data_IF_547198675035
#
_entry.id   IF_547198675035
#
_cell.length_a   1.000
_cell.length_b   1.000
_cell.length_c   1.000
_cell.angle_alpha   90.00
_cell.angle_beta   90.00
_cell.angle_gamma   90.00
#
_symmetry.space_group_name_H-M   'P 1'
#
loop_
_entity.id
_entity.type
_entity.pdbx_description
1 polymer ?
#
# COMPACT_ATOMS: atom_id res chain seq x y z
N UNK A 1 21.93 -28.69 49.31
CA UNK A 1 21.31 -29.32 47.90
C UNK A 1 20.15 -28.70 48.14
N UNK A 2 19.72 -28.12 46.81
CA UNK A 2 18.94 -26.62 46.89
C UNK A 2 17.45 -27.61 46.40
N UNK A 3 16.65 -28.16 46.49
CA UNK A 3 15.54 -28.98 46.26
C UNK A 3 14.73 -27.82 45.87
N UNK A 4 14.83 -27.97 44.43
CA UNK A 4 14.04 -26.91 43.70
C UNK A 4 12.71 -26.63 43.49
N UNK A 5 11.83 -25.89 42.90
CA UNK A 5 10.19 -25.21 43.17
C UNK A 5 9.34 -26.01 43.32
N UNK A 6 7.94 -25.82 43.56
CA UNK A 6 6.85 -26.58 43.40
C UNK A 6 6.54 -27.51 42.11
N UNK A 7 7.35 -26.85 40.98
CA UNK A 7 6.81 -27.63 39.99
C UNK A 7 8.09 -28.75 39.35
N UNK A 8 7.46 -30.10 38.15
CA UNK A 8 8.10 -31.32 37.97
C UNK A 8 9.11 -30.62 37.40
N UNK A 9 9.83 -29.95 37.21
CA UNK A 9 11.32 -29.76 36.65
C UNK A 9 12.28 -29.15 37.65
N UNK A 10 13.49 -30.47 37.76
CA UNK A 10 14.40 -29.94 38.72
C UNK A 10 15.12 -29.00 38.78
N UNK A 11 15.67 -28.72 37.66
CA UNK A 11 16.58 -28.06 36.93
C UNK A 11 16.69 -27.52 35.65
N UNK A 12 16.20 -26.24 35.24
CA UNK A 12 15.84 -25.30 34.38
C UNK A 12 17.38 -24.56 33.60
N UNK A 13 18.05 -25.40 34.19
CA UNK A 13 19.64 -24.63 32.99
C UNK A 13 19.69 -25.61 32.39
N UNK A 14 18.84 -27.14 32.31
CA UNK A 14 19.34 -28.35 31.62
C UNK A 14 18.58 -28.34 30.51
N UNK A 15 18.64 -29.18 29.40
CA UNK A 15 18.29 -29.57 28.30
C UNK A 15 16.75 -29.98 28.91
N UNK A 16 15.82 -30.40 27.64
CA UNK A 16 14.72 -31.13 27.95
C UNK A 16 14.60 -32.27 28.26
N UNK A 17 14.45 -33.21 29.24
CA UNK A 17 15.28 -35.23 29.12
C UNK A 17 14.17 -35.43 29.90
N UNK A 18 14.51 -36.91 29.90
CA UNK A 18 13.22 -37.87 30.84
C UNK A 18 11.65 -37.42 30.22
N UNK A 19 10.36 -38.19 30.59
CA UNK A 19 9.30 -38.33 30.61
C UNK A 19 8.47 -36.82 30.35
N UNK A 20 8.93 -35.56 31.07
CA UNK A 20 8.29 -34.65 30.96
C UNK A 20 9.63 -33.31 29.89
N UNK A 21 10.41 -33.95 29.24
CA UNK A 21 11.10 -33.21 28.87
C UNK A 21 10.31 -32.74 27.01
N UNK A 22 9.77 -33.78 26.81
CA UNK A 22 8.86 -33.39 25.69
C UNK A 22 7.78 -31.79 25.86
N UNK A 23 7.17 -31.54 27.01
CA UNK A 23 6.21 -30.69 27.42
C UNK A 23 6.62 -29.45 26.79
N UNK A 24 8.14 -28.51 26.97
CA UNK A 24 8.25 -27.42 26.54
C UNK A 24 8.13 -27.36 24.98
N UNK A 25 9.15 -28.13 24.66
CA UNK A 25 9.39 -28.44 23.24
C UNK A 25 8.07 -28.33 22.07
N UNK A 26 7.12 -29.05 22.93
CA UNK A 26 5.77 -29.21 22.43
C UNK A 26 4.93 -27.90 22.46
N UNK A 27 4.97 -27.44 23.48
CA UNK A 27 4.43 -26.26 23.91
C UNK A 27 4.87 -24.96 23.26
N UNK A 28 5.88 -24.97 23.03
CA UNK A 28 6.36 -23.74 22.00
C UNK A 28 6.26 -23.42 20.62
N UNK A 29 6.22 -25.11 20.01
CA UNK A 29 5.68 -25.58 18.71
C UNK A 29 4.36 -25.41 18.43
N UNK A 30 3.59 -25.65 19.27
CA UNK A 30 2.24 -25.26 19.53
C UNK A 30 1.67 -24.13 19.34
N UNK A 31 2.38 -23.25 20.63
CA UNK A 31 2.16 -21.64 20.56
C UNK A 31 1.92 -21.18 19.41
N UNK A 32 3.59 -21.35 18.51
CA UNK A 32 3.88 -20.74 17.46
C UNK A 32 2.92 -21.23 16.33
N UNK A 33 2.67 -22.76 15.76
CA UNK A 33 1.74 -22.68 15.46
C UNK A 33 0.60 -22.19 15.08
N UNK A 34 -0.32 -21.91 16.72
CA UNK A 34 -1.29 -21.47 16.81
C UNK A 34 -1.19 -19.70 16.61
N UNK A 35 -0.37 -19.06 16.68
CA UNK A 35 -0.14 -17.85 16.45
C UNK A 35 0.18 -17.42 14.92
N UNK A 36 0.58 -18.36 13.86
CA UNK A 36 0.56 -18.56 12.90
C UNK A 36 -1.20 -18.79 12.28
N UNK A 37 -1.86 -19.37 12.99
CA UNK A 37 -3.29 -19.91 12.64
C UNK A 37 -4.50 -19.02 12.69
N UNK A 38 -3.92 -17.95 14.07
CA UNK A 38 -4.68 -16.90 14.52
C UNK A 38 -4.45 -15.60 13.26
N UNK A 39 -3.10 -15.43 13.06
CA UNK A 39 -2.56 -14.29 12.23
C UNK A 39 -3.31 -14.63 10.76
N UNK A 40 -3.40 -15.66 10.26
CA UNK A 40 -3.73 -16.01 8.99
C UNK A 40 -5.38 -16.60 8.68
N UNK A 41 -5.90 -16.30 9.88
CA UNK A 41 -7.66 -17.23 10.23
C UNK A 41 -8.28 -16.30 9.13
N UNK A 42 -7.66 -15.00 8.81
CA UNK A 42 -8.63 -13.99 8.12
C UNK A 42 -8.35 -14.09 6.52
N UNK A 43 -7.53 -14.93 5.80
CA UNK A 43 -7.13 -15.68 4.77
C UNK A 43 -7.51 -16.37 3.48
N UNK A 44 -8.42 -17.49 4.57
CA UNK A 44 -8.84 -18.53 3.83
C UNK A 44 -10.44 -18.13 3.21
N UNK A 45 -10.75 -16.96 3.36
CA UNK A 45 -11.76 -16.60 2.58
C UNK A 45 -11.77 -15.32 1.48
N UNK A 46 -11.02 -14.90 2.02
CA UNK A 46 -11.01 -13.53 0.76
C UNK A 46 -9.81 -14.16 -0.67
N UNK A 47 -10.41 -14.69 -1.53
CA UNK A 47 -9.29 -14.70 -3.03
C UNK A 47 -9.13 -13.44 -3.22
N UNK A 48 -7.69 -13.18 -2.27
CA UNK A 48 -6.77 -11.92 -3.21
C UNK A 48 -5.83 -11.76 -4.48
N UNK A 49 -6.28 -11.35 -5.44
CA UNK A 49 -6.22 -11.73 -6.76
C UNK A 49 -4.73 -10.93 -6.78
N UNK A 50 -3.72 -12.19 -7.50
CA UNK A 50 -2.36 -11.34 -7.78
C UNK A 50 -1.33 -12.22 -6.90
N UNK A 51 0.28 -11.52 -7.25
CA UNK A 51 1.11 -12.27 -6.45
C UNK A 51 1.24 -12.19 -5.07
N UNK A 52 0.69 -11.12 -4.66
CA UNK A 52 0.61 -10.65 -3.00
C UNK A 52 -0.35 -12.32 -1.80
N UNK A 53 -1.15 -12.69 -2.72
CA UNK A 53 -2.25 -13.61 -2.37
C UNK A 53 -1.79 -14.70 -2.43
N UNK A 54 -0.66 -14.86 -3.31
CA UNK A 54 -0.21 -15.97 -3.47
C UNK A 54 1.42 -15.96 -2.75
N UNK A 55 2.01 -15.17 -2.71
CA UNK A 55 3.23 -15.20 -1.66
C UNK A 55 2.84 -15.42 0.03
N UNK A 56 1.04 -14.86 0.36
CA UNK A 56 0.82 -14.95 1.67
C UNK A 56 0.85 -16.26 2.19
N UNK A 57 0.41 -16.97 1.06
CA UNK A 57 -0.03 -18.64 1.25
C UNK A 57 0.64 -19.23 1.23
N UNK A 58 2.43 -18.89 0.41
CA UNK A 58 3.55 -19.57 0.66
C UNK A 58 4.41 -19.16 1.80
N UNK A 59 4.40 -17.86 2.32
CA UNK A 59 4.68 -17.63 3.46
C UNK A 59 3.85 -18.26 4.62
N UNK A 60 2.65 -18.21 4.65
CA UNK A 60 2.21 -19.02 5.54
C UNK A 60 2.30 -20.51 5.59
N UNK A 61 2.64 -21.01 4.81
CA UNK A 61 3.26 -22.98 4.43
C UNK A 61 4.79 -22.42 5.00
N UNK A 62 5.49 -21.94 4.12
CA UNK A 62 6.65 -21.64 5.27
C UNK A 62 7.18 -21.54 6.96
N UNK A 63 5.84 -20.43 7.03
CA UNK A 63 6.23 -20.32 8.32
C UNK A 63 5.70 -21.95 9.16
N UNK A 64 4.74 -22.36 8.89
CA UNK A 64 3.85 -23.42 9.05
C UNK A 64 4.95 -24.93 9.33
N UNK A 65 5.98 -25.10 8.16
CA UNK A 65 6.60 -25.60 7.92
C UNK A 65 7.66 -25.84 9.48
N UNK A 66 8.42 -24.11 9.33
CA UNK A 66 9.24 -23.35 10.99
C UNK A 66 8.97 -24.03 12.35
N UNK A 67 7.76 -24.85 12.10
CA UNK A 67 7.33 -25.44 13.68
C UNK A 67 7.92 -26.76 13.81
N UNK A 68 8.47 -27.36 12.98
CA UNK A 68 9.27 -28.54 13.00
C UNK A 68 10.50 -28.48 13.17
N UNK A 69 11.54 -27.71 12.80
CA UNK A 69 13.02 -27.41 13.01
C UNK A 69 12.86 -26.44 14.72
N UNK A 70 11.65 -25.56 14.74
CA UNK A 70 11.43 -25.16 16.24
C UNK A 70 10.97 -25.97 17.32
N UNK A 71 10.29 -27.20 16.87
CA UNK A 71 10.43 -28.42 18.36
C UNK A 71 11.14 -28.76 18.50
N UNK A 72 12.56 -29.22 16.93
CA UNK A 72 13.53 -30.13 17.53
C UNK A 72 14.47 -29.28 17.80
N UNK A 73 15.08 -28.19 17.88
CA UNK A 73 15.51 -26.68 18.82
C UNK A 73 15.11 -26.63 19.86
N UNK A 74 14.15 -26.67 20.45
CA UNK A 74 13.56 -26.83 21.57
C UNK A 74 14.55 -28.22 22.65
N UNK A 75 15.48 -29.00 21.77
CA UNK A 75 15.35 -30.15 22.59
C UNK A 75 16.95 -29.80 23.10
N UNK A 76 17.56 -28.57 22.16
CA UNK A 76 18.93 -28.06 22.48
C UNK A 76 19.00 -26.81 23.11
N UNK A 77 17.91 -26.54 24.10
CA UNK A 77 17.73 -24.99 24.67
C UNK A 77 17.37 -25.40 25.80
N UNK A 78 17.98 -24.50 26.84
CA UNK A 78 17.82 -24.80 28.54
C UNK A 78 16.63 -24.72 29.03
N UNK A 79 15.69 -25.00 29.76
CA UNK A 79 14.56 -25.39 29.89
C UNK A 79 14.02 -23.77 30.68
N UNK A 80 14.69 -23.05 31.13
CA UNK A 80 14.19 -22.20 31.67
C UNK A 80 14.35 -20.69 30.22
N UNK A 81 14.78 -20.93 29.11
CA UNK A 81 14.63 -20.14 28.18
C UNK A 81 13.44 -20.48 27.70
N UNK A 82 12.99 -21.96 27.17
CA UNK A 82 11.97 -22.45 26.85
C UNK A 82 10.59 -22.18 28.11
N UNK A 83 10.75 -21.96 29.07
CA UNK A 83 10.21 -21.16 29.93
C UNK A 83 9.45 -20.08 29.68
N UNK A 84 10.63 -19.12 29.42
CA UNK A 84 10.46 -17.64 28.51
C UNK A 84 9.46 -17.97 27.76
N UNK A 85 10.02 -18.37 26.29
CA UNK A 85 9.55 -18.64 24.75
C UNK A 85 7.71 -19.52 25.47
N UNK A 86 7.89 -20.00 26.24
CA UNK A 86 6.69 -20.28 26.12
C UNK A 86 5.43 -19.21 26.63
N UNK A 87 5.98 -18.79 27.61
CA UNK A 87 5.39 -17.48 28.14
C UNK A 87 5.12 -16.56 27.46
N UNK A 88 5.79 -16.04 26.73
CA UNK A 88 6.03 -15.22 25.81
C UNK A 88 5.18 -15.56 24.84
N UNK A 89 5.05 -16.28 24.17
CA UNK A 89 4.02 -16.89 23.16
C UNK A 89 2.65 -17.09 23.41
N UNK A 90 2.35 -17.71 25.06
CA UNK A 90 0.81 -17.53 25.48
C UNK A 90 0.28 -15.97 26.00
N UNK A 91 1.26 -14.93 25.99
CA UNK A 91 0.61 -13.72 25.89
C UNK A 91 0.66 -13.39 24.63
N UNK A 92 1.42 -13.57 24.21
CA UNK A 92 1.19 -13.23 22.61
C UNK A 92 -0.25 -13.76 21.51
N UNK A 93 -0.68 -15.04 21.89
CA UNK A 93 -1.64 -16.09 21.70
C UNK A 93 -3.26 -15.21 22.83
N UNK A 94 -2.83 -14.60 23.99
CA UNK A 94 -3.97 -13.99 24.14
C UNK A 94 -4.23 -12.82 23.90
N UNK A 95 -3.28 -12.47 23.78
CA UNK A 95 -3.19 -10.68 23.06
C UNK A 95 -4.13 -10.59 21.88
N UNK A 96 -3.53 -11.79 21.06
CA UNK A 96 -3.97 -11.35 19.32
C UNK A 96 -5.26 -12.16 19.46
N UNK A 97 -5.74 -13.23 20.55
CA UNK A 97 -7.56 -13.62 20.85
C UNK A 97 -8.19 -12.48 21.38
N UNK A 98 -8.08 -11.57 22.10
CA UNK A 98 -8.23 -10.67 23.15
C UNK A 98 -8.72 -9.14 21.81
N UNK A 99 -7.73 -9.18 21.30
CA UNK A 99 -7.88 -8.24 19.92
C UNK A 99 -8.66 -8.54 18.55
N UNK A 100 -9.22 -9.90 19.04
CA UNK A 100 -10.12 -10.41 18.01
C UNK A 100 -11.49 -10.33 18.57
N UNK A 101 -11.93 -9.58 19.80
CA UNK A 101 -12.83 -10.00 20.37
C UNK A 101 -13.49 -8.45 20.53
N UNK A 102 -14.51 -7.90 19.61
CA UNK A 102 -15.02 -6.96 19.88
C UNK A 102 -15.17 -5.96 20.88
N UNK A 103 -15.79 -7.15 21.85
CA UNK A 103 -15.82 -6.36 23.33
C UNK A 103 -14.89 -5.56 23.98
N UNK A 104 -13.60 -6.90 23.95
CA UNK A 104 -12.06 -5.78 24.19
C UNK A 104 -12.10 -4.69 23.48
N UNK A 105 -12.42 -5.08 22.09
CA UNK A 105 -11.69 -3.68 21.40
C UNK A 105 -12.61 -2.48 21.32
N UNK A 106 -13.65 -2.92 21.69
CA UNK A 106 -14.25 -1.45 22.47
C UNK A 106 -13.96 -0.89 23.56
N UNK A 107 -13.85 -1.35 24.15
CA UNK A 107 -13.07 -1.23 25.78
C UNK A 107 -11.94 -0.48 25.80
N UNK A 108 -11.12 -1.28 24.29
CA UNK A 108 -9.83 -0.70 24.46
C UNK A 108 -9.72 0.85 23.29
N UNK A 109 -10.77 1.39 23.06
CA UNK A 109 -10.97 2.39 21.99
C UNK A 109 -10.41 2.02 20.78
N UNK A 110 -10.57 0.43 20.48
CA UNK A 110 -9.90 0.10 18.89
C UNK A 110 -11.29 0.22 17.91
N UNK A 111 -10.84 -0.02 16.44
CA UNK A 111 -12.00 0.16 15.29
C UNK A 111 -12.41 -1.46 15.28
N UNK A 112 -13.51 -1.78 14.84
CA UNK A 112 -14.51 -2.61 14.74
C UNK A 112 -13.77 -3.12 13.57
N UNK A 113 -13.20 -4.19 13.25
CA UNK A 113 -12.57 -4.48 11.94
C UNK A 113 -13.85 -5.63 11.31
N UNK A 114 -15.12 -5.76 11.66
CA UNK A 114 -15.71 -6.38 10.45
C UNK A 114 -16.99 -5.52 10.26
N UNK A 115 -17.09 -4.75 10.34
CA UNK A 115 -18.03 -3.68 9.74
C UNK A 115 -17.44 -3.59 8.12
N UNK A 116 -15.94 -3.89 8.20
CA UNK A 116 -15.96 -4.13 6.59
C UNK A 116 -16.14 -4.32 5.75
N UNK A 117 -16.87 -5.62 5.60
CA UNK A 117 -17.31 -7.16 5.29
C UNK A 117 -18.98 -6.58 4.35
N UNK A 118 -19.23 -5.60 4.13
CA UNK A 118 -20.67 -5.26 3.33
C UNK A 118 -20.18 -4.38 2.23
N UNK A 119 -19.42 -5.39 1.20
CA UNK A 119 -19.39 -4.38 -0.16
C UNK A 119 -20.55 -4.71 -1.05
N UNK A 120 -21.52 -3.60 -1.92
CA UNK A 120 -21.99 -4.39 -2.56
C UNK A 120 -21.55 -4.87 -4.20
N UNK A 121 -21.80 -6.22 -4.20
CA UNK A 121 -21.48 -7.20 -5.36
C UNK A 121 -21.93 -6.06 -6.52
N UNK A 122 -21.57 -5.46 -6.70
CA UNK A 122 -21.85 -4.51 -8.45
C UNK A 122 -21.50 -5.78 -9.20
N UNK A 123 -22.81 -6.36 -9.78
CA UNK A 123 -22.64 -7.34 -11.19
C UNK A 123 -21.78 -6.42 -12.33
N UNK A 124 -20.96 -6.85 -12.76
CA UNK A 124 -20.48 -7.30 -14.33
C UNK A 124 -21.20 -7.10 -15.11
N UNK A 125 -21.76 -6.12 -16.18
CA UNK A 125 -22.57 -6.40 -17.25
C UNK A 125 -22.10 -5.25 -18.17
N UNK A 126 -21.43 -5.78 -19.10
CA UNK A 126 -20.52 -5.37 -19.93
C UNK A 126 -22.24 -4.61 -20.70
N UNK A 127 -21.57 -3.39 -21.21
CA UNK A 127 -22.08 -3.05 -22.80
C UNK A 127 -21.31 -1.59 -23.52
N UNK A 128 -20.86 -2.32 -24.19
CA UNK A 128 -20.63 -1.63 -25.89
C UNK A 128 -21.31 0.08 -25.97
N UNK A 129 -20.21 0.64 -27.08
CA UNK A 129 -20.05 1.62 -27.66
C UNK A 129 -21.28 2.57 -28.07
N UNK A 130 -21.21 4.10 -27.71
CA UNK A 130 -22.17 5.35 -28.82
C UNK A 130 -23.32 5.15 -29.36
N UNK A 131 -23.95 6.79 -29.67
CA UNK A 131 -23.47 7.87 -29.05
C UNK A 131 -25.48 8.33 -29.42
N UNK A 132 -25.68 9.58 -28.76
CA UNK A 132 -26.76 10.47 -29.25
C UNK A 132 -28.00 10.50 -29.94
N UNK A 133 -29.01 11.13 -29.23
CA UNK A 133 -29.50 12.05 -29.94
C UNK A 133 -31.06 12.53 -29.21
N UNK A 134 -31.59 13.09 -29.41
CA UNK A 134 -32.35 14.19 -28.72
C UNK A 134 -33.89 13.74 -27.59
N UNK A 135 -34.62 14.42 -27.47
CA UNK A 135 -36.14 15.07 -27.29
C UNK A 135 -37.02 14.28 -26.87
N UNK A 136 -37.58 15.15 -25.60
CA UNK A 136 -38.90 15.78 -25.12
C UNK A 136 -39.21 14.53 -24.23
N UNK A 137 -39.52 14.90 -22.87
CA UNK A 137 -41.21 15.41 -22.09
C UNK A 137 -42.15 13.84 -21.57
N UNK A 138 -41.92 14.66 -20.61
CA UNK A 138 -43.32 14.11 -19.63
C UNK A 138 -43.97 12.77 -19.34
N UNK A 139 -43.98 11.96 -18.08
CA UNK A 139 -45.02 12.80 -16.92
C UNK A 139 -45.42 11.66 -16.33
N UNK A 140 -45.73 11.56 -15.10
CA UNK A 140 -46.66 11.10 -14.13
C UNK A 140 -45.96 10.60 -13.16
N UNK A 141 -45.97 11.26 -11.46
CA UNK A 141 -46.59 10.67 -10.37
C UNK A 141 -46.74 9.21 -9.96
N UNK A 142 -46.46 8.66 -9.60
CA UNK A 142 -47.05 7.82 -8.40
C UNK A 142 -46.42 7.39 -6.83
N UNK A 143 -46.82 8.61 -6.28
CA UNK A 143 -46.43 8.40 -5.03
C UNK A 143 -47.07 6.84 -4.20
N UNK A 144 -45.71 6.12 -3.32
CA UNK A 144 -46.09 5.19 -2.86
C UNK A 144 -44.92 5.36 -1.58
N UNK A 145 -45.68 5.58 -0.51
CA UNK A 145 -45.13 6.11 1.15
C UNK A 145 -44.49 5.18 1.06
N UNK A 146 -43.16 5.20 1.84
CA UNK A 146 -42.49 4.62 2.95
C UNK A 146 -41.40 5.60 3.73
N UNK A 147 -41.89 6.42 4.32
CA UNK A 147 -41.58 7.11 6.07
C UNK A 147 -41.24 5.51 6.73
N UNK A 148 -40.26 5.28 6.43
CA UNK A 148 -39.33 4.42 7.54
C UNK A 148 -38.44 4.60 7.82
N UNK A 149 -38.34 5.84 8.91
CA UNK A 149 -37.70 6.70 9.70
C UNK A 149 -36.46 6.02 9.88
N UNK A 150 -35.42 6.63 9.36
CA UNK A 150 -34.40 6.98 10.60
C UNK A 150 -34.01 6.24 11.49
N UNK A 151 -32.56 5.75 11.32
CA UNK A 151 -32.00 5.51 12.41
C UNK A 151 -30.55 3.90 11.55
N UNK A 152 -29.86 4.87 11.12
CA UNK A 152 -28.44 3.85 10.99
C UNK A 152 -27.23 4.84 11.15
N UNK A 153 -27.05 4.70 12.06
CA UNK A 153 -25.64 5.88 12.72
C UNK A 153 -24.91 6.43 11.90
N UNK A 154 -25.26 7.51 11.46
CA UNK A 154 -24.15 9.32 11.04
C UNK A 154 -23.28 9.06 12.16
N UNK A 155 -22.27 8.06 12.46
CA UNK A 155 -21.06 8.32 13.44
C UNK A 155 -20.05 9.16 12.94
N UNK A 156 -20.50 10.47 13.29
CA UNK A 156 -19.29 11.73 13.35
C UNK A 156 -18.48 11.85 11.87
N UNK A 157 -18.84 12.40 10.52
CA UNK A 157 -18.75 13.68 10.07
C UNK A 157 -19.35 14.57 10.64
N UNK A 158 -19.41 16.06 10.86
CA UNK A 158 -19.94 17.06 11.05
C UNK A 158 -20.11 17.01 9.98
N UNK A 159 -21.54 17.39 9.63
CA UNK A 159 -22.17 17.94 8.37
C UNK A 159 -21.88 19.29 7.82
N UNK A 160 -20.96 20.25 8.85
CA UNK A 160 -20.59 21.10 9.15
C UNK A 160 -18.97 21.44 8.51
N UNK A 161 -18.16 20.45 8.07
CA UNK A 161 -16.43 20.35 8.10
C UNK A 161 -16.76 20.60 6.89
N UNK A 162 -15.20 21.57 6.79
CA UNK A 162 -15.08 22.31 5.03
C UNK A 162 -14.61 21.22 4.28
N UNK A 163 -14.25 21.40 3.19
CA UNK A 163 -13.10 20.25 2.28
C UNK A 163 -11.89 20.36 2.66
N UNK A 164 -11.46 21.19 3.12
CA UNK A 164 -10.15 21.67 3.77
C UNK A 164 -10.08 20.86 5.01
N UNK A 165 -11.16 21.03 5.91
CA UNK A 165 -10.95 20.58 7.29
C UNK A 165 -11.12 18.62 6.96
N UNK A 166 -11.83 18.04 5.60
CA UNK A 166 -11.54 16.74 5.51
C UNK A 166 -10.53 16.38 5.35
N UNK A 167 -10.65 17.37 4.30
CA UNK A 167 -8.73 16.80 3.41
C UNK A 167 -7.27 16.79 4.70
N UNK A 168 -7.56 17.64 5.85
CA UNK A 168 -6.74 17.68 6.92
C UNK A 168 -6.50 15.97 7.51
N UNK A 169 -8.28 16.08 7.77
CA UNK A 169 -8.56 14.84 8.94
C UNK A 169 -7.88 13.46 8.06
N UNK A 170 -8.00 13.33 6.53
CA UNK A 170 -7.89 12.60 5.37
C UNK A 170 -6.40 12.04 6.00
N UNK A 171 -5.25 13.47 5.94
CA UNK A 171 -4.05 13.43 5.91
C UNK A 171 -3.67 13.06 7.19
N UNK A 172 -4.29 13.51 8.12
CA UNK A 172 -4.05 12.45 10.04
C UNK A 172 -3.89 10.75 9.35
N UNK A 173 -5.18 10.56 8.94
CA UNK A 173 -5.13 9.54 8.85
C UNK A 173 -4.16 8.40 7.82
N UNK A 174 -3.96 9.06 6.92
CA UNK A 174 -2.91 8.58 5.99
C UNK A 174 -1.65 8.90 6.77
N UNK A 175 -0.83 9.42 7.66
CA UNK A 175 0.10 9.22 8.50
C UNK A 175 0.09 8.22 9.43
N UNK A 176 -1.01 7.88 9.87
CA UNK A 176 -1.08 6.63 10.86
C UNK A 176 -1.21 5.51 10.06
N UNK A 177 -1.34 5.62 8.64
CA UNK A 177 -1.18 4.53 7.68
C UNK A 177 -2.66 4.10 7.99
N UNK A 178 -3.82 4.50 8.25
CA UNK A 178 -5.11 4.37 8.32
C UNK A 178 -5.52 4.88 6.49
N UNK A 179 -5.36 4.12 5.41
CA UNK A 179 -6.03 4.04 4.55
C UNK A 179 -7.38 4.24 4.01
N UNK A 180 -8.18 2.80 4.65
CA UNK A 180 -9.07 3.03 4.40
C UNK A 180 -10.18 4.14 4.83
N UNK A 181 -9.81 4.59 6.27
CA UNK A 181 -10.18 5.89 6.57
C UNK A 181 -10.24 7.28 6.18
N UNK A 182 -9.02 7.08 5.10
CA UNK A 182 -8.55 8.70 4.37
C UNK A 182 -9.16 8.54 3.09
N UNK A 183 -9.38 7.46 2.75
CA UNK A 183 -10.05 7.61 1.25
C UNK A 183 -11.50 7.90 1.37
N UNK A 184 -12.58 7.64 1.91
CA UNK A 184 -13.90 8.12 1.85
C UNK A 184 -13.70 9.94 2.33
N UNK A 185 -12.96 10.35 3.37
CA UNK A 185 -12.89 11.79 3.60
C UNK A 185 -11.85 12.10 2.73
N UNK A 186 -11.00 11.89 1.96
CA UNK A 186 -10.50 12.69 0.28
C UNK A 186 -11.67 12.89 -0.52
N UNK A 187 -12.78 11.72 -0.76
CA UNK A 187 -13.67 11.69 -2.20
C UNK A 187 -14.67 12.55 -1.34
N UNK A 188 -15.21 13.05 -0.18
CA UNK A 188 -15.94 14.07 0.43
C UNK A 188 -15.80 14.94 0.39
N UNK A 189 -14.60 15.34 0.25
CA UNK A 189 -13.80 16.63 -0.01
C UNK A 189 -13.33 17.05 -1.29
N UNK A 190 -13.38 16.11 -2.51
CA UNK A 190 -13.41 16.27 -3.59
C UNK A 190 -14.40 16.62 -4.28
N UNK A 191 -15.63 16.14 -4.06
CA UNK A 191 -17.26 15.86 -3.61
C UNK A 191 -17.81 17.37 -3.55
N UNK A 192 -17.31 17.81 -1.98
CA UNK A 192 -17.66 19.24 -1.99
C UNK A 192 -17.11 20.03 -2.75
N UNK A 193 -15.76 20.18 -3.03
CA UNK A 193 -14.75 21.08 -3.88
C UNK A 193 -13.95 20.24 -5.26
N UNK A 194 -14.40 20.03 -6.34
CA UNK A 194 -13.78 19.15 -7.42
C UNK A 194 -12.73 20.18 -7.74
N UNK A 195 -12.63 21.64 -7.25
CA UNK A 195 -11.30 22.83 -7.56
C UNK A 195 -10.43 22.09 -6.70
N UNK A 196 -10.60 21.44 -5.54
CA UNK A 196 -9.40 21.30 -4.47
C UNK A 196 -8.31 20.00 -4.89
N UNK A 197 -7.72 20.73 -5.74
CA UNK A 197 -6.55 19.79 -6.28
C UNK A 197 -5.55 19.06 -5.63
N UNK A 198 -4.98 19.51 -4.14
CA UNK A 198 -4.72 19.02 -2.92
C UNK A 198 -5.14 17.69 -2.87
N UNK A 199 -6.22 17.70 -2.55
CA UNK A 199 -7.17 16.20 -2.33
C UNK A 199 -7.21 15.40 -3.56
N UNK A 200 -7.60 16.06 -5.11
CA UNK A 200 -6.72 15.10 -6.15
C UNK A 200 -5.47 14.41 -6.14
N UNK A 201 -4.44 15.00 -5.29
CA UNK A 201 -3.36 14.38 -5.50
C UNK A 201 -3.23 13.37 -4.58
N UNK A 202 -3.67 14.05 -3.11
CA UNK A 202 -3.82 12.89 -2.25
C UNK A 202 -4.29 11.82 -2.01
N UNK A 203 -6.11 11.99 -2.80
CA UNK A 203 -5.82 10.52 -3.65
C UNK A 203 -5.58 9.83 -4.54
N UNK A 204 -4.77 10.53 -5.37
CA UNK A 204 -3.92 9.97 -6.52
C UNK A 204 -2.76 8.99 -5.89
N UNK A 205 -2.54 9.94 -4.81
CA UNK A 205 -0.52 8.97 -4.26
C UNK A 205 -1.45 7.97 -3.53
N UNK A 206 -2.55 7.53 -2.54
CA UNK A 206 -3.27 6.84 -2.06
C UNK A 206 -3.56 5.79 -2.84
N UNK A 207 -3.96 5.92 -3.89
CA UNK A 207 -4.86 5.14 -5.13
C UNK A 207 -3.34 4.63 -5.67
N UNK A 208 -2.39 5.12 -6.07
CA UNK A 208 -1.08 4.82 -6.47
C UNK A 208 -0.38 3.67 -5.46
N UNK A 209 -0.12 3.95 -4.33
CA UNK A 209 -0.01 3.12 -3.55
C UNK A 209 -0.77 1.73 -3.16
N UNK A 210 -1.86 1.90 -3.61
CA UNK A 210 -2.71 0.89 -3.63
C UNK A 210 -2.43 -0.13 -4.57
N UNK A 211 -1.81 0.31 -6.07
CA UNK A 211 -1.67 -0.42 -7.60
C UNK A 211 -2.70 0.10 -8.13
N UNK A 212 -3.76 0.75 -7.69
CA UNK A 212 -4.59 1.46 -8.22
C UNK A 212 -4.18 2.28 -9.51
N UNK A 213 -3.11 1.95 -10.32
CA UNK A 213 -2.46 3.16 -11.22
C UNK A 213 -3.43 3.69 -12.26
N UNK A 214 -4.47 3.58 -12.64
CA UNK A 214 -5.49 4.06 -14.09
C UNK A 214 -5.72 4.99 -13.38
N UNK A 215 -6.42 4.36 -12.35
CA UNK A 215 -7.22 5.48 -11.36
C UNK A 215 -6.20 6.57 -10.73
N UNK A 216 -5.24 6.25 -9.98
CA UNK A 216 -4.18 7.17 -9.59
C UNK A 216 -4.13 8.58 -10.26
N UNK A 217 -3.90 7.61 -12.08
CA UNK A 217 -3.46 8.77 -13.27
C UNK A 217 -4.69 9.98 -13.36
N UNK A 218 -5.71 9.10 -13.37
CA UNK A 218 -7.01 10.22 -13.81
C UNK A 218 -7.21 11.46 -12.82
N UNK A 219 -6.88 10.72 -11.07
CA UNK A 219 -6.62 11.69 -9.82
C UNK A 219 -5.78 12.83 -10.59
N UNK A 220 -4.35 11.95 -10.77
CA UNK A 220 -3.48 13.33 -10.89
C UNK A 220 -3.21 14.20 -12.08
N UNK A 221 -3.58 13.66 -13.34
CA UNK A 221 -4.14 14.77 -14.16
C UNK A 221 -5.15 15.37 -14.09
N UNK A 222 -6.38 15.06 -13.91
CA UNK A 222 -7.45 16.02 -13.20
C UNK A 222 -6.77 17.45 -12.52
N UNK A 223 -5.48 16.84 -11.09
CA UNK A 223 -5.39 18.18 -10.81
C UNK A 223 -4.05 18.67 -11.80
N UNK A 224 -3.12 18.10 -12.55
CA UNK A 224 -2.30 19.06 -13.06
C UNK A 224 -3.20 20.75 -13.41
N UNK A 225 -4.35 20.51 -14.60
CA UNK A 225 -4.37 21.96 -15.08
C UNK A 225 -5.05 23.01 -13.79
N UNK A 226 -5.30 22.37 -12.92
CA UNK A 226 -5.82 23.78 -11.76
C UNK A 226 -4.47 23.67 -11.06
N UNK A 227 -3.21 23.63 -10.76
CA UNK A 227 -2.26 24.31 -10.31
C UNK A 227 -2.19 24.80 -10.89
N UNK A 228 -1.44 25.98 -10.30
CA UNK A 228 -0.59 27.15 -10.75
C UNK A 228 0.80 26.64 -11.40
N UNK A 229 1.57 27.52 -12.12
CA UNK A 229 2.66 26.37 -12.85
C UNK A 229 3.94 27.11 -11.56
N UNK A 230 3.90 27.78 -10.81
CA UNK A 230 5.16 28.00 -9.42
C UNK A 230 4.53 27.24 -8.43
N UNK A 231 3.82 26.52 -8.52
CA UNK A 231 3.18 25.85 -7.21
C UNK A 231 4.11 24.25 -7.07
N UNK A 232 4.90 24.05 -6.01
CA UNK A 232 5.44 22.96 -6.44
C UNK A 232 4.59 21.66 -6.20
N UNK A 233 3.19 21.66 -5.77
CA UNK A 233 2.52 20.34 -5.80
C UNK A 233 2.04 20.06 -7.55
N UNK A 234 2.42 21.38 -8.89
CA UNK A 234 2.30 20.80 -9.64
C UNK A 234 3.56 19.46 -10.13
N UNK A 235 4.94 19.63 -9.92
CA UNK A 235 5.71 18.57 -9.78
C UNK A 235 5.37 17.65 -9.42
N UNK A 236 4.91 17.17 -8.33
CA UNK A 236 4.15 15.92 -7.84
C UNK A 236 3.25 15.66 -8.59
N UNK A 237 2.32 16.37 -8.95
CA UNK A 237 1.01 15.51 -10.17
C UNK A 237 1.96 15.37 -11.56
N UNK A 238 2.26 16.11 -12.01
CA UNK A 238 3.27 15.51 -13.10
C UNK A 238 3.99 13.96 -12.83
N UNK A 239 4.74 14.49 -11.71
CA UNK A 239 5.67 12.86 -11.85
C UNK A 239 4.81 11.91 -11.40
N UNK A 240 3.65 12.20 -10.25
CA UNK A 240 2.55 11.09 -10.11
C UNK A 240 2.26 10.05 -11.30
N UNK A 241 1.46 11.19 -12.15
CA UNK A 241 0.99 11.15 -13.52
C UNK A 241 1.61 10.05 -14.23
N UNK A 242 2.95 10.60 -14.86
CA UNK A 242 3.96 10.14 -15.36
C UNK A 242 4.38 8.64 -14.91
N UNK A 243 4.64 8.42 -13.81
CA UNK A 243 5.07 7.08 -13.04
C UNK A 243 3.86 5.64 -12.79
N UNK A 244 2.32 6.67 -12.89
CA UNK A 244 1.19 6.03 -13.16
C UNK A 244 1.55 5.22 -14.27
N UNK A 245 1.27 6.24 -15.42
CA UNK A 245 1.32 5.49 -16.97
C UNK A 245 2.33 4.64 -17.09
N UNK A 246 3.65 4.84 -16.37
CA UNK A 246 4.56 4.09 -17.12
C UNK A 246 4.18 2.40 -16.01
N UNK A 247 3.72 2.25 -15.06
CA UNK A 247 3.15 1.66 -14.20
C UNK A 247 2.19 0.64 -15.27
N UNK A 248 1.31 1.42 -16.20
CA UNK A 248 0.53 0.85 -16.89
C UNK A 248 1.07 -0.13 -18.28
N UNK A 249 2.13 0.53 -18.62
CA UNK A 249 3.40 -0.17 -19.81
C UNK A 249 2.72 1.03 -20.71
N UNK A 250 1.86 2.07 -20.47
CA UNK A 250 1.68 3.14 -21.30
C UNK A 250 3.28 4.60 -20.95
N UNK A 251 4.55 3.91 -21.95
CA UNK A 251 5.57 4.60 -22.04
C UNK A 251 5.34 5.65 -22.50
N UNK A 252 4.38 6.04 -23.91
CA UNK A 252 4.02 7.45 -24.51
C UNK A 252 3.37 8.37 -23.69
N UNK A 253 2.54 8.12 -22.97
CA UNK A 253 1.92 9.07 -22.20
C UNK A 253 2.52 9.15 -21.05
N UNK A 254 3.32 8.07 -20.24
CA UNK A 254 4.51 8.52 -19.16
C UNK A 254 5.30 9.29 -19.77
N UNK A 255 6.17 9.87 -21.58
CA UNK A 255 7.22 10.76 -21.70
C UNK A 255 5.99 11.93 -21.65
N UNK A 256 5.07 12.00 -21.93
CA UNK A 256 4.60 13.28 -22.30
C UNK A 256 4.22 13.92 -20.64
N UNK A 257 3.98 13.10 -19.86
CA UNK A 257 3.76 14.00 -18.61
C UNK A 257 4.66 14.07 -17.67
N UNK A 258 5.61 13.30 -18.19
CA UNK A 258 6.97 14.01 -17.36
C UNK A 258 8.09 14.54 -18.15
N UNK A 259 7.63 15.06 -19.33
CA UNK A 259 8.62 15.76 -20.08
C UNK A 259 8.03 17.04 -19.85
N UNK A 260 6.51 17.75 -19.36
CA UNK A 260 6.21 19.17 -18.17
C UNK A 260 6.81 19.02 -17.39
N UNK A 261 7.27 18.39 -16.95
CA UNK A 261 8.60 18.77 -15.70
C UNK A 261 9.85 19.32 -16.33
N UNK A 262 10.54 18.98 -17.59
CA UNK A 262 11.57 19.45 -17.68
C UNK A 262 11.00 21.06 -18.23
N UNK A 263 10.25 21.57 -18.49
CA UNK A 263 9.53 22.34 -18.86
C UNK A 263 9.64 23.91 -17.47
N UNK A 264 8.92 22.59 -16.44
CA UNK A 264 9.02 23.61 -15.61
C UNK A 264 10.14 24.52 -14.56
N UNK A 265 9.99 25.87 -14.14
CA UNK A 265 11.28 26.30 -13.44
C UNK A 265 11.47 25.22 -12.48
N UNK A 266 12.85 25.57 -12.35
CA UNK A 266 13.46 24.67 -11.34
C UNK A 266 12.77 24.75 -9.66
N UNK A 267 12.51 23.97 -9.11
CA UNK A 267 11.64 24.09 -7.49
C UNK A 267 13.17 24.63 -7.04
N UNK A 268 12.42 25.88 -5.96
CA UNK A 268 13.56 26.04 -4.76
C UNK A 268 13.78 25.38 -3.62
N UNK A 269 12.80 25.18 -3.16
CA UNK A 269 12.61 24.11 -1.76
C UNK A 269 12.83 22.58 -2.29
N UNK A 270 14.34 22.32 -1.30
CA UNK A 270 14.70 21.11 -1.01
C UNK A 270 13.98 19.90 -1.65
N UNK A 271 12.51 19.42 -0.79
CA UNK A 271 11.97 18.35 -1.27
C UNK A 271 10.97 18.18 -2.19
N UNK A 272 10.59 19.50 -3.03
CA UNK A 272 10.25 19.92 -4.61
C UNK A 272 11.23 19.73 -5.62
N UNK A 273 12.57 20.02 -5.24
CA UNK A 273 14.05 19.97 -6.16
C UNK A 273 14.41 18.47 -6.29
N UNK A 274 14.51 17.87 -4.86
CA UNK A 274 14.44 15.97 -5.16
C UNK A 274 13.55 15.46 -6.06
N UNK A 275 12.23 15.37 -5.85
CA UNK A 275 10.72 14.87 -6.57
C UNK A 275 11.26 15.21 -7.81
N UNK A 276 11.32 16.95 -8.70
CA UNK A 276 11.81 17.30 -9.75
C UNK A 276 12.70 16.44 -10.57
N UNK A 277 14.19 16.14 -10.05
CA UNK A 277 15.34 15.46 -10.38
C UNK A 277 15.01 14.22 -10.67
N UNK A 278 14.05 13.46 -9.33
CA UNK A 278 14.03 11.99 -10.03
C UNK A 278 12.74 11.96 -11.03
N UNK A 279 11.89 13.20 -11.14
CA UNK A 279 11.06 13.14 -12.50
C UNK A 279 12.10 12.87 -13.64
N UNK A 280 13.04 13.80 -13.95
CA UNK A 280 13.66 13.45 -14.91
C UNK A 280 14.34 12.47 -15.15
N UNK A 281 14.98 11.61 -14.18
CA UNK A 281 15.51 10.48 -14.11
C UNK A 281 14.59 9.34 -14.54
N UNK A 282 13.11 9.55 -14.31
CA UNK A 282 12.12 8.42 -14.98
C UNK A 282 11.97 8.98 -15.86
N UNK A 283 12.15 9.91 -16.52
CA UNK A 283 11.42 10.12 -17.95
C UNK A 283 13.29 10.13 -18.63
N UNK A 284 14.30 10.17 -18.33
CA UNK A 284 15.15 9.55 -18.56
C UNK A 284 15.59 8.15 -19.31
N UNK A 285 14.90 7.36 -17.70
CA UNK A 285 14.88 5.45 -17.83
C UNK A 285 14.17 5.54 -18.55
N UNK A 286 12.56 5.88 -18.51
CA UNK A 286 12.09 5.56 -19.94
C UNK A 286 12.20 5.99 -21.07
N UNK A 287 13.19 6.61 -21.93
CA UNK A 287 13.57 7.29 -23.11
C UNK A 287 15.36 6.45 -23.11
N UNK A 288 15.63 5.89 -22.49
CA UNK A 288 16.38 4.98 -22.59
C UNK A 288 16.30 3.79 -22.97
N UNK A 289 14.88 3.19 -22.49
CA UNK A 289 13.94 1.94 -22.48
C UNK A 289 13.36 1.79 -23.67
N UNK A 290 13.01 2.97 -24.05
CA UNK A 290 12.49 3.29 -25.72
C UNK A 290 13.74 3.12 -27.10
N UNK A 291 15.14 3.10 -26.49
CA UNK A 291 16.08 3.50 -27.27
C UNK A 291 16.40 4.50 -28.02
N UNK A 292 15.40 5.84 -27.32
CA UNK A 292 15.94 6.77 -27.85
C UNK A 292 16.73 7.59 -26.40
N UNK A 293 18.15 6.81 -26.80
CA UNK A 293 19.30 7.20 -25.56
C UNK A 293 19.66 8.54 -26.11
N UNK A 294 19.83 9.35 -27.25
CA UNK A 294 20.07 10.65 -27.40
C UNK A 294 19.27 11.66 -26.63
N UNK A 295 17.74 11.67 -26.60
CA UNK A 295 17.30 12.27 -26.03
C UNK A 295 17.38 12.10 -24.35
N UNK A 296 17.53 10.99 -23.83
CA UNK A 296 18.04 11.10 -22.43
C UNK A 296 18.83 11.46 -22.01
N UNK A 297 19.81 11.49 -22.54
CA UNK A 297 21.12 12.57 -22.17
C UNK A 297 20.88 13.55 -21.34
N UNK A 298 20.02 14.29 -22.19
CA UNK A 298 20.02 15.74 -21.85
C UNK A 298 19.04 15.91 -20.33
N UNK A 299 18.46 14.75 -20.19
CA UNK A 299 17.51 14.95 -18.98
C UNK A 299 18.15 14.36 -17.74
N UNK A 300 18.98 13.20 -18.09
CA UNK A 300 20.06 12.50 -17.56
C UNK A 300 21.44 13.43 -16.59
N UNK A 301 21.84 14.13 -17.87
CA UNK A 301 22.76 15.24 -17.48
C UNK A 301 22.62 16.38 -16.18
N UNK A 302 21.27 16.92 -16.65
CA UNK A 302 20.69 17.75 -15.58
C UNK A 302 20.35 16.80 -14.09
N UNK A 303 20.08 15.91 -14.22
CA UNK A 303 19.77 15.43 -13.38
C UNK A 303 21.41 14.94 -12.21
N UNK A 304 22.49 14.44 -12.76
CA UNK A 304 23.65 14.30 -12.45
C UNK A 304 24.46 15.49 -12.05
N UNK A 305 24.11 16.52 -12.43
CA UNK A 305 24.52 18.30 -11.98
C UNK A 305 23.49 17.90 -10.44
N UNK A 306 22.87 17.27 -10.22
CA UNK A 306 22.15 17.29 -8.87
C UNK A 306 22.70 16.33 -7.73
N UNK A 307 22.30 15.05 -8.62
CA UNK A 307 22.49 13.91 -7.35
C UNK A 307 23.79 13.26 -8.27
N UNK A 308 25.12 13.23 -8.09
CA UNK A 308 26.13 12.56 -8.73
C UNK A 308 25.47 10.82 -8.91
N UNK A 309 25.16 10.09 -8.51
CA UNK A 309 24.36 8.83 -8.28
C UNK A 309 23.84 8.69 -9.27
N UNK A 310 23.00 8.97 -9.99
CA UNK A 310 22.32 9.30 -11.25
C UNK A 310 23.13 9.34 -12.47
N UNK A 311 24.83 8.79 -12.48
CA UNK A 311 25.57 8.62 -13.22
C UNK A 311 25.46 7.54 -13.92
N UNK A 312 25.20 6.64 -13.19
CA UNK A 312 24.73 5.15 -13.42
C UNK A 312 23.77 5.27 -14.93
N UNK A 313 22.67 5.82 -15.01
CA UNK A 313 21.97 6.29 -15.86
C UNK A 313 22.76 6.85 -17.27
N UNK A 314 23.82 7.67 -17.15
CA UNK A 314 24.51 8.16 -18.57
C UNK A 314 24.87 6.75 -19.37
N UNK A 315 25.88 6.18 -18.21
CA UNK A 315 26.80 4.85 -18.75
C UNK A 315 25.84 4.19 -19.64
N UNK A 316 24.88 3.87 -19.26
CA UNK A 316 23.07 3.07 -19.85
C UNK A 316 22.98 3.87 -21.26
N UNK A 317 23.46 4.69 -21.47
CA UNK A 317 23.57 5.88 -22.58
C UNK A 317 24.38 6.08 -23.86
N UNK A 318 25.71 5.34 -23.33
CA UNK A 318 26.88 5.41 -23.37
C UNK A 318 27.34 4.01 -24.07
N UNK A 319 27.06 2.55 -23.57
CA UNK A 319 27.31 1.62 -23.37
C UNK A 319 26.98 0.80 -25.21
N UNK A 320 26.17 1.40 -26.10
CA UNK A 320 26.00 0.91 -27.16
C UNK A 320 26.37 1.63 -28.21
N UNK A 321 27.21 3.02 -27.86
CA UNK A 321 28.07 3.48 -29.01
C UNK A 321 29.14 2.78 -29.59
N UNK A 322 29.88 1.56 -28.90
CA UNK A 322 30.70 0.78 -29.07
C UNK A 322 30.36 -0.78 -29.94
N UNK A 323 28.80 -0.58 -30.22
CA UNK A 323 28.55 -1.49 -31.79
C UNK A 323 29.38 -0.56 -33.07
N UNK A 324 30.55 -1.34 -33.05
CA UNK A 324 31.12 -1.58 -34.19
C UNK A 324 30.74 -1.69 -35.59
N UNK A 325 30.84 -0.51 -36.68
CA UNK A 325 30.11 -1.53 -37.75
C UNK A 325 30.80 -2.78 -38.25
N UNK A 326 30.18 -3.84 -38.22
CA UNK A 326 31.19 -5.48 -38.96
C UNK A 326 31.47 -4.42 -40.35
N UNK A 327 32.76 -4.43 -40.05
CA UNK A 327 33.72 -4.14 -41.48
C UNK A 327 33.27 -5.52 -42.79
N UNK A 328 32.74 -4.68 -43.67
CA UNK A 328 33.05 -5.64 -44.52
C UNK A 328 34.07 -5.66 -45.33
N UNK A 329 34.53 -7.15 -45.32
CA UNK A 329 35.86 -7.62 -45.46
C UNK A 329 35.89 -9.08 -45.08
N UNK A 330 35.78 -10.28 -45.76
CA UNK A 330 36.37 -10.62 -47.53
C UNK A 330 35.18 -11.29 -47.85
#
# INVERSE_FOLDING_TARGET
MYKGGILWFHNLTEFPHGSSGLVFPTLVAGLHYLNIQIAFHGTHTKHYPGIFGVLAKYYRVYLEILTIPLFLIGYVIPQGSLVYWTTNGLITVAQQLSLKNDAVKKVLGLPDTRAHQKFPRVGHKMMQERPLEDAHMHTNLTSTNNETANNIMEGKVSASSSPEELLEQALQHLETGNQDQAIPLIRTAIEKDSSLYVALIGMGQTLFSNRLFPEATVCFEHAIPKIEEQDPLLVLACYGAGLSRMRQGDSKMAIENLQRLAELKEPEKPINKKCYYQGLVALGSILINEGRKSEAVKFVQRAVAYDPNCEIYLKECDDTTEDKPKSAEH
#
